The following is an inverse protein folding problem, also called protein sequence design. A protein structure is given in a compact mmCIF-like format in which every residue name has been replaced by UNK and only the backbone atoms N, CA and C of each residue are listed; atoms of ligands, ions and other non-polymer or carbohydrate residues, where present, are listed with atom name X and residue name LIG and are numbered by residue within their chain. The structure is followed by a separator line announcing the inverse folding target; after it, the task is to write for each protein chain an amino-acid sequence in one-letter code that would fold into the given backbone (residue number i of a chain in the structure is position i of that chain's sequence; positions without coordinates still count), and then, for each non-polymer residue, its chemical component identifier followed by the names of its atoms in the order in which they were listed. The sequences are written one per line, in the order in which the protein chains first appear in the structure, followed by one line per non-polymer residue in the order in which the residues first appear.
data_IF_290110006596
#
_entry.id   IF_290110006596
#
_cell.length_a   1.000
_cell.length_b   1.000
_cell.length_c   1.000
_cell.angle_alpha   90.00
_cell.angle_beta   90.00
_cell.angle_gamma   90.00
#
_symmetry.space_group_name_H-M   'P 1'
#
loop_
_entity.id
_entity.type
_entity.pdbx_description
1 polymer ?
#
# COMPACT_ATOMS: atom_id res chain seq x y z
N UNK A 1 12.58 -15.54 -5.52
CA UNK A 1 12.40 -14.62 -3.95
C UNK A 1 13.25 -15.17 -3.04
N UNK A 2 13.09 -16.67 -2.44
CA UNK A 2 13.76 -16.92 -1.06
C UNK A 2 15.25 -17.09 -1.79
N UNK A 3 15.65 -17.37 -2.68
CA UNK A 3 17.16 -17.81 -2.84
C UNK A 3 17.55 -15.65 -2.85
N UNK A 4 17.27 -14.46 -3.53
CA UNK A 4 17.32 -12.96 -3.39
C UNK A 4 17.27 -12.73 -2.25
N UNK A 5 16.93 -13.12 -1.25
CA UNK A 5 15.79 -12.43 0.36
C UNK A 5 17.35 -13.28 1.10
N UNK A 6 17.85 -14.29 0.92
CA UNK A 6 18.99 -15.11 1.89
C UNK A 6 20.63 -14.79 1.41
N UNK A 7 20.41 -14.34 -0.25
CA UNK A 7 21.43 -13.45 -0.82
C UNK A 7 21.59 -12.34 0.17
N UNK A 8 20.90 -11.18 0.12
CA UNK A 8 20.64 -9.93 0.87
C UNK A 8 20.90 -10.62 2.29
N UNK A 9 20.31 -11.74 3.44
CA UNK A 9 20.64 -11.56 4.68
C UNK A 9 22.06 -12.33 4.56
N UNK A 10 22.50 -13.13 3.89
CA UNK A 10 23.86 -13.50 3.66
C UNK A 10 24.98 -11.97 3.30
N UNK A 11 24.36 -11.19 2.94
CA UNK A 11 25.38 -9.26 2.47
C UNK A 11 25.49 -9.16 4.38
N UNK A 12 24.55 -9.26 4.61
CA UNK A 12 24.43 -8.81 5.81
C UNK A 12 25.13 -9.55 7.51
N UNK A 13 25.06 -11.01 7.04
CA UNK A 13 26.75 -11.55 8.02
C UNK A 13 27.78 -11.57 7.54
N UNK A 14 27.45 -11.02 6.45
CA UNK A 14 29.63 -10.76 6.12
C UNK A 14 29.84 -9.44 6.19
N UNK A 15 28.97 -8.83 6.24
CA UNK A 15 29.19 -7.36 6.22
C UNK A 15 29.07 -6.81 7.53
N UNK A 16 28.42 -7.50 8.67
CA UNK A 16 28.08 -7.28 10.00
C UNK A 16 26.85 -6.35 9.78
N UNK A 17 26.16 -6.09 8.82
CA UNK A 17 25.13 -4.93 8.96
C UNK A 17 23.95 -5.80 9.31
N UNK A 18 22.71 -4.50 9.61
CA UNK A 18 21.42 -5.32 9.83
C UNK A 18 20.33 -4.84 8.89
N UNK A 19 20.76 -4.29 7.75
CA UNK A 19 19.81 -3.49 6.58
C UNK A 19 18.66 -4.31 6.02
N UNK A 20 18.49 -6.00 6.18
CA UNK A 20 17.64 -7.02 5.56
C UNK A 20 17.27 -7.81 6.79
N UNK A 21 18.43 -8.28 8.01
CA UNK A 21 17.94 -9.12 9.11
C UNK A 21 17.96 -8.42 9.99
N UNK A 22 16.88 -7.71 10.41
CA UNK A 22 16.76 -7.00 11.77
C UNK A 22 17.25 -7.83 13.50
N UNK A 23 17.06 -9.15 13.17
CA UNK A 23 16.71 -10.06 14.62
C UNK A 23 18.17 -10.49 15.01
N UNK A 24 19.15 -10.51 16.50
CA UNK A 24 20.17 -11.01 16.27
C UNK A 24 19.73 -12.35 16.02
N UNK A 25 18.75 -12.76 16.24
CA UNK A 25 18.46 -14.52 16.31
C UNK A 25 18.52 -15.23 15.04
N UNK A 26 17.87 -14.32 14.13
CA UNK A 26 17.89 -14.34 12.34
C UNK A 26 19.35 -14.55 12.16
N UNK A 27 20.17 -13.17 12.29
CA UNK A 27 21.33 -13.44 11.87
C UNK A 27 22.25 -14.50 12.17
N UNK A 28 22.01 -14.77 13.87
CA UNK A 28 22.87 -15.83 14.04
C UNK A 28 22.29 -17.03 13.58
N UNK A 29 20.74 -17.23 13.25
CA UNK A 29 20.78 -18.41 12.23
C UNK A 29 21.29 -18.57 11.01
N UNK A 30 21.35 -17.63 10.23
CA UNK A 30 21.71 -17.44 9.04
C UNK A 30 23.58 -17.79 9.07
N UNK A 31 24.15 -16.69 9.62
CA UNK A 31 25.74 -17.46 9.87
C UNK A 31 26.24 -18.77 10.57
N UNK A 32 25.19 -19.27 11.06
CA UNK A 32 25.04 -20.88 11.46
C UNK A 32 25.05 -21.68 10.61
N UNK A 33 23.77 -21.14 9.17
CA UNK A 33 23.77 -22.28 8.41
C UNK A 33 24.73 -22.51 7.13
N UNK A 34 25.04 -20.86 7.31
CA UNK A 34 26.30 -20.30 6.41
C UNK A 34 27.56 -21.20 6.68
N UNK A 35 28.14 -20.93 7.97
CA UNK A 35 29.06 -21.87 8.83
C UNK A 35 28.92 -23.09 8.88
N UNK A 36 28.10 -23.92 9.03
CA UNK A 36 27.81 -25.67 8.44
C UNK A 36 27.49 -25.90 6.71
N UNK A 37 27.32 -24.95 5.77
CA UNK A 37 26.87 -25.61 4.33
C UNK A 37 27.61 -25.67 3.72
N UNK A 38 28.47 -24.42 3.95
CA UNK A 38 29.95 -24.06 3.14
C UNK A 38 31.00 -24.22 3.53
N UNK A 39 31.86 -24.91 2.78
CA UNK A 39 33.49 -25.23 3.72
C UNK A 39 34.02 -23.62 3.42
N UNK A 40 35.22 -23.96 4.46
CA UNK A 40 35.95 -22.33 5.01
C UNK A 40 36.85 -22.13 3.78
N UNK A 41 37.26 -23.08 2.44
CA UNK A 41 37.60 -22.27 1.92
C UNK A 41 36.44 -21.39 0.51
N UNK A 42 35.15 -21.89 0.34
CA UNK A 42 34.17 -21.54 -0.22
C UNK A 42 33.31 -20.16 0.05
N UNK A 43 33.93 -20.29 1.54
CA UNK A 43 33.12 -18.93 2.34
C UNK A 43 33.99 -17.78 1.81
N UNK A 44 35.75 -18.03 1.59
CA UNK A 44 36.61 -16.76 0.94
C UNK A 44 35.48 -16.53 -0.12
N UNK A 45 35.56 -17.47 -1.29
CA UNK A 45 35.58 -17.55 -2.62
C UNK A 45 34.12 -16.89 -3.04
N UNK A 46 32.90 -17.12 -1.81
CA UNK A 46 31.42 -15.99 -1.68
C UNK A 46 31.65 -14.66 -1.15
N UNK A 47 32.85 -14.58 -0.20
CA UNK A 47 32.59 -13.25 0.23
C UNK A 47 33.69 -11.79 -1.11
N UNK A 48 34.46 -12.79 -1.37
CA UNK A 48 35.01 -12.16 -2.88
C UNK A 48 34.21 -11.75 -3.88
N UNK A 49 33.10 -13.16 -4.05
CA UNK A 49 32.28 -12.85 -5.33
C UNK A 49 30.80 -11.66 -5.10
N UNK A 50 30.67 -11.80 -3.58
CA UNK A 50 29.40 -10.88 -2.90
C UNK A 50 30.36 -9.41 -3.31
N UNK A 51 31.54 -9.16 -2.83
CA UNK A 51 32.02 -8.29 -3.01
C UNK A 51 32.60 -6.90 -4.40
N UNK A 52 32.92 -8.02 -5.42
CA UNK A 52 32.72 -8.00 -7.09
C UNK A 52 30.95 -7.86 -7.23
N UNK A 53 30.37 -8.45 -6.41
CA UNK A 53 28.75 -7.94 -7.28
C UNK A 53 28.47 -6.29 -6.70
N UNK A 54 28.77 -5.87 -5.71
CA UNK A 54 28.79 -4.55 -4.55
C UNK A 54 29.44 -3.57 -5.70
N UNK A 55 30.52 -3.96 -5.80
CA UNK A 55 31.64 -3.07 -6.90
C UNK A 55 31.36 -2.94 -8.19
N UNK A 56 29.91 -4.02 -8.67
CA UNK A 56 30.10 -3.89 -10.45
C UNK A 56 28.42 -3.07 -10.33
N UNK A 57 27.73 -2.70 -9.11
CA UNK A 57 26.81 -2.04 -8.52
C UNK A 57 25.18 -2.34 -9.65
N UNK A 58 23.85 -1.49 -9.40
CA UNK A 58 22.86 -1.97 -10.62
C UNK A 58 22.92 -2.63 -11.78
N UNK A 59 23.56 -1.62 -12.22
CA UNK A 59 23.82 -1.81 -13.69
C UNK A 59 25.27 -2.84 -14.00
N UNK A 60 25.91 -3.18 -13.39
CA UNK A 60 27.46 -3.62 -14.03
C UNK A 60 26.88 -5.52 -14.12
N UNK A 61 27.84 -5.47 -14.85
CA UNK A 61 27.56 -7.21 -15.22
C UNK A 61 28.65 -7.81 -14.71
N UNK A 62 28.90 -8.77 -13.82
CA UNK A 62 29.61 -9.48 -12.94
C UNK A 62 29.94 -10.93 -13.92
N UNK A 63 30.86 -11.57 -13.56
CA UNK A 63 30.82 -12.89 -14.59
C UNK A 63 30.01 -14.01 -14.11
N UNK A 64 30.00 -15.04 -14.86
CA UNK A 64 29.63 -16.50 -14.51
C UNK A 64 29.82 -16.93 -13.49
N UNK A 65 31.02 -16.66 -13.26
CA UNK A 65 31.72 -17.39 -11.74
C UNK A 65 31.48 -16.59 -10.94
N UNK A 66 31.43 -15.65 -10.74
CA UNK A 66 30.67 -14.69 -9.63
C UNK A 66 29.72 -14.91 -9.41
N UNK A 67 28.47 -15.26 -10.06
CA UNK A 67 27.10 -15.73 -9.98
C UNK A 67 26.88 -17.01 -9.82
N UNK A 68 28.26 -18.01 -10.38
CA UNK A 68 27.86 -19.48 -9.75
C UNK A 68 28.27 -19.62 -8.44
N UNK A 69 29.65 -19.15 -8.11
CA UNK A 69 30.04 -18.73 -6.74
C UNK A 69 28.89 -18.84 -5.73
N UNK A 70 28.06 -17.49 -6.03
CA UNK A 70 27.04 -16.50 -5.11
C UNK A 70 26.03 -17.48 -5.10
N UNK A 71 25.71 -18.20 -6.36
CA UNK A 71 24.17 -19.14 -6.46
C UNK A 71 25.04 -20.63 -5.40
N UNK A 72 25.80 -20.96 -5.69
CA UNK A 72 26.27 -22.42 -4.81
C UNK A 72 26.26 -21.86 -3.41
N UNK A 73 26.66 -21.01 -2.70
CA UNK A 73 26.65 -20.61 -1.11
C UNK A 73 25.05 -20.24 -0.83
N UNK A 74 24.73 -19.96 -1.66
CA UNK A 74 23.12 -19.09 -1.38
C UNK A 74 22.22 -20.99 -0.99
N UNK A 75 22.72 -22.16 -1.73
CA UNK A 75 21.48 -23.03 -2.18
C UNK A 75 22.23 -23.87 -1.71
N UNK A 76 23.64 -23.75 -1.14
CA UNK A 76 24.09 -24.68 0.17
C UNK A 76 23.09 -24.14 1.85
N UNK A 77 23.15 -22.76 1.85
CA UNK A 77 22.97 -22.09 3.00
C UNK A 77 20.80 -22.77 3.16
N UNK A 78 20.41 -22.36 2.04
CA UNK A 78 18.76 -22.82 1.93
C UNK A 78 18.74 -24.27 2.34
N UNK A 79 19.78 -25.09 2.00
CA UNK A 79 19.85 -26.68 2.36
C UNK A 79 19.77 -26.96 3.72
N UNK A 80 21.01 -26.26 4.59
CA UNK A 80 20.97 -26.40 5.43
C UNK A 80 19.81 -25.62 6.92
N UNK A 81 19.16 -24.77 6.14
CA UNK A 81 18.02 -23.90 7.02
C UNK A 81 16.92 -24.89 6.61
N UNK A 82 16.59 -25.63 5.37
CA UNK A 82 15.41 -26.90 5.08
C UNK A 82 15.57 -27.83 5.87
N UNK A 83 16.77 -28.16 6.14
CA UNK A 83 17.00 -29.39 7.06
C UNK A 83 17.16 -29.22 8.29
N UNK A 84 17.09 -28.14 8.89
CA UNK A 84 16.73 -27.83 10.17
C UNK A 84 14.91 -27.53 10.37
N UNK A 85 14.39 -27.28 9.60
CA UNK A 85 12.85 -26.86 9.60
C UNK A 85 12.70 -25.97 9.89
N UNK A 86 13.35 -24.41 9.25
CA UNK A 86 13.46 -23.73 9.62
C UNK A 86 12.41 -22.91 8.88
N UNK A 87 12.16 -22.05 9.20
CA UNK A 87 10.78 -21.18 8.54
C UNK A 87 11.28 -20.03 8.26
N UNK A 88 11.07 -19.32 6.90
CA UNK A 88 11.21 -17.79 6.43
C UNK A 88 9.74 -17.48 6.19
N UNK A 89 10.54 -15.89 7.12
CA UNK A 89 9.00 -15.32 7.21
C UNK A 89 10.10 -13.60 6.77
N UNK A 90 8.90 -13.04 5.54
CA UNK A 90 9.60 -12.01 5.33
C UNK A 90 8.47 -10.79 5.24
N UNK A 91 9.10 -9.73 5.72
CA UNK A 91 8.43 -8.05 5.87
C UNK A 91 8.37 -7.65 4.36
N UNK A 92 7.57 -7.35 3.88
CA UNK A 92 7.82 -6.61 2.41
C UNK A 92 6.67 -5.09 2.93
N UNK A 93 7.33 -3.87 3.10
CA UNK A 93 6.80 -2.98 3.81
C UNK A 93 6.69 -1.83 2.16
N UNK A 94 6.14 -1.29 1.82
CA UNK A 94 6.01 0.15 0.54
C UNK A 94 4.58 0.88 0.93
N UNK A 95 5.26 1.72 0.06
CA UNK A 95 3.57 3.02 0.70
C UNK A 95 4.03 3.99 -0.75
N UNK A 96 3.02 5.44 -0.75
CA UNK A 96 3.17 6.38 -1.02
C UNK A 96 2.84 7.63 -0.12
N UNK A 97 3.58 9.14 -0.52
CA UNK A 97 2.55 10.01 0.15
C UNK A 97 1.75 10.24 -0.60
N UNK A 98 0.66 11.02 -0.22
CA UNK A 98 -0.66 11.58 -1.11
C UNK A 98 -1.18 12.68 -0.47
N UNK A 99 -1.66 13.28 -1.76
CA UNK A 99 -1.96 15.00 -1.42
C UNK A 99 -2.62 14.70 -0.04
N UNK A 100 -2.11 16.10 0.47
CA UNK A 100 -3.12 16.50 2.06
C UNK A 100 -4.38 16.82 1.99
N UNK A 101 -4.71 17.79 0.82
CA UNK A 101 -5.77 18.21 -0.15
C UNK A 101 -7.27 16.90 -0.43
N UNK A 102 -6.32 15.99 -1.36
CA UNK A 102 -6.77 15.40 -1.88
C UNK A 102 -7.25 13.54 -1.08
N UNK A 103 -6.71 13.74 0.30
CA UNK A 103 -7.26 12.79 1.69
C UNK A 103 -7.93 13.75 2.05
N UNK A 104 -7.78 14.91 1.95
CA UNK A 104 -8.92 15.61 2.89
C UNK A 104 -10.32 15.49 2.17
N UNK A 105 -10.08 15.69 0.99
CA UNK A 105 -11.79 15.20 0.12
C UNK A 105 -11.99 13.72 0.01
N UNK A 106 -11.28 12.89 0.05
CA UNK A 106 -12.04 11.46 0.34
C UNK A 106 -12.47 10.83 1.54
N UNK A 107 -11.86 11.79 2.40
CA UNK A 107 -11.79 11.49 4.01
C UNK A 107 -13.61 11.81 4.02
N UNK A 108 -13.56 13.36 3.68
CA UNK A 108 -14.95 14.08 4.25
C UNK A 108 -16.05 13.20 3.08
N UNK A 109 -15.52 12.64 2.20
CA UNK A 109 -16.57 11.76 0.95
C UNK A 109 -17.51 10.54 1.74
N UNK A 110 -16.22 9.99 2.48
CA UNK A 110 -16.16 8.53 3.11
C UNK A 110 -17.05 8.48 4.29
N UNK A 111 -16.91 9.18 5.68
CA UNK A 111 -17.22 10.07 6.61
C UNK A 111 -18.25 10.67 7.38
N UNK A 112 -18.66 12.02 5.77
CA UNK A 112 -19.41 13.29 5.65
C UNK A 112 -19.19 13.81 7.24
N UNK A 113 -18.30 14.23 7.39
CA UNK A 113 -18.23 15.26 8.79
C UNK A 113 -17.13 16.23 8.28
N UNK A 114 -17.08 17.43 9.42
CA UNK A 114 -16.26 18.61 8.63
C UNK A 114 -14.60 18.03 9.40
N UNK A 115 -14.54 17.35 9.90
CA UNK A 115 -12.81 16.67 10.02
C UNK A 115 -12.23 17.13 9.74
N UNK A 116 -12.48 16.27 8.11
CA UNK A 116 -11.18 16.33 7.30
C UNK A 116 -10.85 17.63 6.44
N UNK A 117 -11.92 18.11 6.08
CA UNK A 117 -11.85 19.32 5.13
C UNK A 117 -10.76 20.12 6.34
N UNK A 118 -10.74 20.16 8.01
CA UNK A 118 -10.00 21.15 8.72
C UNK A 118 -8.96 21.68 8.14
N UNK A 119 -8.44 20.30 7.36
CA UNK A 119 -6.76 19.83 6.77
C UNK A 119 -6.83 20.63 5.41
N UNK A 120 -7.74 21.13 4.76
CA UNK A 120 -7.45 22.07 3.93
C UNK A 120 -7.30 23.45 4.06
N UNK A 121 -5.98 23.59 2.98
CA UNK A 121 -5.29 25.31 2.91
C UNK A 121 -6.41 26.24 2.38
N UNK A 122 -7.59 26.49 3.54
CA UNK A 122 -8.81 27.71 2.64
C UNK A 122 -8.79 28.80 3.53
N UNK A 123 -8.74 30.53 2.54
CA UNK A 123 -9.19 31.31 3.22
C UNK A 123 -10.04 31.69 4.02
N UNK A 124 -10.21 32.28 4.83
CA UNK A 124 -11.92 32.83 5.80
C UNK A 124 -13.08 32.32 5.47
N UNK A 125 -13.13 32.95 3.86
CA UNK A 125 -14.07 33.10 3.70
C UNK A 125 -14.94 31.48 2.95
N UNK A 126 -14.05 31.30 2.30
CA UNK A 126 -14.10 29.59 1.76
C UNK A 126 -14.74 28.65 2.88
N UNK A 127 -13.54 29.09 3.86
CA UNK A 127 -13.71 27.71 4.75
C UNK A 127 -15.22 28.11 5.40
N UNK A 128 -15.69 29.07 6.15
CA UNK A 128 -16.78 29.54 6.22
C UNK A 128 -17.73 28.82 5.90
N UNK A 129 -17.90 28.87 4.38
CA UNK A 129 -18.65 28.12 3.52
C UNK A 129 -18.95 26.70 3.27
N UNK A 130 -17.48 26.53 3.28
CA UNK A 130 -17.42 24.79 3.41
C UNK A 130 -17.52 24.00 4.40
N UNK A 131 -17.54 24.60 5.52
CA UNK A 131 -17.91 24.42 6.87
C UNK A 131 -19.69 23.99 6.80
N UNK A 132 -20.16 24.88 6.36
CA UNK A 132 -21.58 25.29 6.46
C UNK A 132 -22.08 23.66 6.01
N UNK A 133 -21.51 24.09 4.66
CA UNK A 133 -21.64 22.99 3.52
C UNK A 133 -21.55 21.39 4.02
N UNK A 134 -20.10 21.67 4.98
CA UNK A 134 -20.24 20.36 5.53
C UNK A 134 -21.14 19.65 6.56
N UNK A 135 -21.93 20.91 7.38
CA UNK A 135 -22.97 20.47 8.21
C UNK A 135 -24.01 20.62 7.35
N UNK A 136 -24.54 21.30 6.93
CA UNK A 136 -25.64 20.36 5.83
C UNK A 136 -25.93 19.24 5.27
N UNK A 137 -24.67 18.46 4.63
CA UNK A 137 -24.62 17.26 4.57
C UNK A 137 -24.11 16.28 5.52
N UNK A 138 -23.61 16.95 7.18
CA UNK A 138 -23.84 15.90 7.91
C UNK A 138 -25.37 15.68 8.62
N UNK A 139 -26.63 16.74 8.22
CA UNK A 139 -27.93 16.52 8.53
C UNK A 139 -28.32 15.96 7.21
N UNK A 140 -28.15 15.74 6.11
CA UNK A 140 -28.78 14.97 4.84
C UNK A 140 -29.37 15.99 4.51
N UNK A 141 -29.14 17.35 4.44
CA UNK A 141 -29.47 18.36 3.45
C UNK A 141 -28.57 18.53 2.98
N UNK A 142 -28.96 17.67 1.36
CA UNK A 142 -27.89 18.05 0.38
C UNK A 142 -27.92 19.22 -0.86
N UNK A 143 -29.16 19.50 -1.19
CA UNK A 143 -29.60 20.84 -1.46
C UNK A 143 -28.83 22.31 -0.50
N UNK A 144 -28.84 22.45 0.59
CA UNK A 144 -28.87 23.28 1.07
C UNK A 144 -27.12 23.55 1.23
N UNK A 145 -26.27 21.87 1.15
CA UNK A 145 -24.81 21.49 1.47
C UNK A 145 -24.62 22.34 -0.19
N UNK A 146 -25.18 22.32 -1.04
CA UNK A 146 -25.17 22.39 -2.63
C UNK A 146 -24.84 24.04 -2.51
N UNK A 147 -26.11 25.01 -1.88
CA UNK A 147 -25.96 26.33 -2.24
C UNK A 147 -24.83 26.67 -1.37
N UNK A 148 -24.56 26.27 -0.01
CA UNK A 148 -23.22 26.75 0.64
C UNK A 148 -21.94 26.06 0.07
N UNK A 149 -21.84 24.89 -0.87
CA UNK A 149 -20.29 24.97 -1.73
C UNK A 149 -20.44 25.73 -2.90
N UNK A 150 -21.36 26.11 -3.21
CA UNK A 150 -21.99 26.94 -4.65
C UNK A 150 -21.20 28.62 -3.78
N UNK A 151 -21.41 29.08 -2.76
CA UNK A 151 -21.12 30.43 -2.22
C UNK A 151 -19.51 30.49 -2.39
N UNK A 152 -18.50 28.87 -1.73
CA UNK A 152 -17.59 28.70 -1.82
C UNK A 152 -17.22 28.82 -2.75
N UNK A 153 -17.37 28.24 -4.00
CA UNK A 153 -16.94 28.58 -5.41
C UNK A 153 -16.84 29.59 -5.88
N UNK A 154 -17.87 30.73 -5.15
CA UNK A 154 -17.77 31.94 -5.87
C UNK A 154 -16.69 32.80 -5.34
N UNK A 155 -16.60 32.58 -4.28
CA UNK A 155 -15.75 32.98 -3.48
C UNK A 155 -14.01 32.57 -3.06
N UNK A 156 -13.71 31.48 -4.17
CA UNK A 156 -12.26 30.78 -4.29
C UNK A 156 -11.54 31.28 -5.24
N UNK A 157 -10.34 31.89 -4.89
CA UNK A 157 -9.50 32.46 -5.87
C UNK A 157 -8.47 31.52 -6.00
N UNK A 158 -7.35 30.95 -4.78
CA UNK A 158 -6.54 30.07 -5.29
C UNK A 158 -7.01 28.67 -5.96
N UNK A 159 -5.73 28.36 -6.61
CA UNK A 159 -6.32 27.31 -7.39
C UNK A 159 -6.52 25.82 -6.99
N UNK A 160 -5.71 25.87 -5.72
CA UNK A 160 -6.29 24.46 -4.81
C UNK A 160 -7.66 24.59 -4.06
N UNK A 161 -7.86 25.78 -3.79
CA UNK A 161 -9.48 26.10 -3.02
C UNK A 161 -10.73 25.74 -4.16
N UNK A 162 -10.22 26.12 -5.39
CA UNK A 162 -11.36 25.93 -6.71
C UNK A 162 -11.11 24.84 -7.11
N UNK A 163 -10.02 24.15 -7.27
CA UNK A 163 -10.55 22.78 -6.94
C UNK A 163 -11.48 21.79 -6.08
N UNK A 164 -10.89 22.44 -4.98
CA UNK A 164 -11.37 21.40 -3.70
C UNK A 164 -13.06 21.86 -3.67
N UNK A 165 -13.56 23.30 -3.66
CA UNK A 165 -15.02 23.89 -3.35
C UNK A 165 -15.91 22.97 -4.84
N UNK A 166 -15.13 23.09 -5.88
CA UNK A 166 -15.57 22.25 -7.44
C UNK A 166 -16.15 20.84 -6.95
N UNK A 167 -15.01 19.69 -6.46
CA UNK A 167 -15.35 18.71 -6.02
C UNK A 167 -16.47 18.28 -4.76
N UNK A 168 -16.38 19.34 -3.76
CA UNK A 168 -17.26 19.10 -2.73
C UNK A 168 -18.60 19.43 -3.29
N UNK A 169 -18.85 21.06 -4.21
CA UNK A 169 -19.95 21.01 -5.13
C UNK A 169 -20.40 20.51 -5.36
N UNK A 170 -19.71 19.41 -6.43
CA UNK A 170 -19.98 18.18 -7.46
C UNK A 170 -20.24 16.90 -6.46
N UNK A 171 -19.95 16.22 -5.49
CA UNK A 171 -20.32 15.01 -4.25
C UNK A 171 -21.61 15.78 -3.63
N UNK A 172 -22.27 16.92 -3.71
CA UNK A 172 -22.91 17.66 -2.64
C UNK A 172 -24.39 17.41 -3.80
N UNK A 173 -24.08 17.69 -5.06
CA UNK A 173 -24.99 17.51 -6.27
C UNK A 173 -25.70 15.80 -6.78
N UNK A 174 -24.85 15.76 -6.77
CA UNK A 174 -24.71 13.94 -6.46
C UNK A 174 -25.77 13.12 -5.70
N UNK A 175 -25.24 13.51 -4.26
CA UNK A 175 -26.06 13.02 -3.09
C UNK A 175 -27.92 13.88 -3.24
N UNK A 176 -27.64 15.05 -3.66
CA UNK A 176 -28.96 15.32 -3.87
C UNK A 176 -29.51 15.14 -4.99
N UNK A 177 -29.04 14.31 -6.00
CA UNK A 177 -29.92 13.45 -7.19
C UNK A 177 -29.57 14.52 -8.17
N UNK A 178 -28.60 15.36 -8.47
CA UNK A 178 -28.55 16.34 -9.57
C UNK A 178 -27.37 15.79 -10.43
N UNK A 179 -27.13 14.81 -10.92
CA UNK A 179 -26.10 14.18 -11.81
C UNK A 179 -25.58 15.36 -12.52
N UNK A 180 -26.32 16.07 -13.75
CA UNK A 180 -25.93 16.73 -14.30
C UNK A 180 -24.81 17.88 -13.43
N UNK A 181 -25.93 18.67 -12.22
CA UNK A 181 -25.51 19.17 -12.23
C UNK A 181 -23.87 18.96 -11.37
N UNK A 182 -23.86 17.88 -10.81
CA UNK A 182 -22.44 17.64 -10.33
C UNK A 182 -21.47 17.49 -11.56
N UNK A 183 -21.79 17.19 -12.54
CA UNK A 183 -21.10 17.15 -13.48
C UNK A 183 -20.50 18.15 -14.64
N UNK A 184 -21.60 19.01 -14.26
CA UNK A 184 -20.96 20.79 -14.13
C UNK A 184 -19.88 20.87 -13.61
N UNK A 185 -19.63 20.86 -12.43
CA UNK A 185 -19.01 20.79 -11.58
C UNK A 185 -17.38 19.93 -11.78
N UNK A 186 -17.05 19.05 -11.88
CA UNK A 186 -16.43 18.40 -12.48
C UNK A 186 -15.70 18.99 -13.91
N UNK A 187 -16.46 19.56 -15.34
CA UNK A 187 -16.29 19.81 -15.76
C UNK A 187 -15.59 21.00 -15.61
N UNK A 188 -16.26 22.22 -14.66
CA UNK A 188 -15.09 23.17 -14.05
C UNK A 188 -14.16 23.35 -13.75
N UNK A 189 -13.56 21.57 -12.71
CA UNK A 189 -12.62 21.34 -11.93
C UNK A 189 -11.49 20.82 -12.59
N UNK A 190 -12.24 19.85 -13.46
CA UNK A 190 -11.05 19.83 -14.91
C UNK A 190 -10.06 20.90 -15.52
N UNK A 191 -10.99 21.99 -15.40
CA UNK A 191 -10.36 23.35 -16.19
C UNK A 191 -8.88 23.96 -15.63
N UNK A 192 -8.98 23.35 -13.48
CA UNK A 192 -8.13 24.11 -13.16
C UNK A 192 -6.96 23.30 -12.68
N UNK A 193 -7.27 21.73 -12.45
CA UNK A 193 -6.36 20.29 -12.48
C UNK A 193 -7.59 19.33 -12.96
N UNK A 194 -6.54 18.88 -13.95
CA UNK A 194 -7.32 17.52 -14.46
C UNK A 194 -6.97 16.06 -13.81
N UNK A 195 -5.85 16.01 -13.40
CA UNK A 195 -4.72 15.27 -12.44
C UNK A 195 -5.41 14.99 -11.40
N UNK A 196 -6.79 15.14 -10.84
CA UNK A 196 -6.56 15.17 -9.40
C UNK A 196 -7.71 13.85 -9.15
N UNK A 197 -7.70 12.98 -8.61
CA UNK A 197 -8.28 11.71 -8.35
C UNK A 197 -9.70 11.95 -6.98
N UNK A 198 -10.09 13.53 -6.85
CA UNK A 198 -10.69 13.31 -5.95
C UNK A 198 -11.84 13.51 -7.24
N UNK A 199 -11.61 14.16 -8.14
CA UNK A 199 -12.13 14.89 -9.65
C UNK A 199 -12.83 13.43 -9.86
N UNK A 200 -11.54 12.70 -10.12
CA UNK A 200 -11.80 11.02 -11.10
C UNK A 200 -12.83 10.33 -10.33
N UNK A 201 -13.08 10.11 -8.78
CA UNK A 201 -13.61 9.40 -8.10
C UNK A 201 -15.48 10.37 -8.36
N UNK A 202 -15.67 11.65 -8.70
CA UNK A 202 -17.06 12.10 -8.81
C UNK A 202 -17.38 11.59 -10.20
N UNK A 203 -16.66 11.78 -10.98
CA UNK A 203 -16.68 11.65 -12.38
C UNK A 203 -16.75 10.12 -12.62
N UNK A 204 -16.29 9.64 -12.00
CA UNK A 204 -16.70 8.03 -12.32
C UNK A 204 -18.09 7.82 -11.53
N UNK A 205 -18.22 7.96 -10.32
CA UNK A 205 -19.60 7.82 -9.77
C UNK A 205 -20.91 8.31 -10.97
N UNK A 206 -20.74 9.65 -10.95
CA UNK A 206 -21.93 10.38 -11.34
C UNK A 206 -21.98 9.47 -12.94
N UNK A 207 -21.29 9.51 -13.92
CA UNK A 207 -21.15 8.36 -15.07
C UNK A 207 -21.79 7.15 -14.68
N UNK A 208 -20.97 6.40 -14.16
CA UNK A 208 -21.70 4.98 -13.73
C UNK A 208 -22.94 4.52 -14.28
N UNK A 209 -23.26 3.87 -14.64
CA UNK A 209 -24.86 3.38 -15.15
C UNK A 209 -25.60 2.95 -13.73
N UNK A 210 -24.63 2.48 -12.78
CA UNK A 210 -25.11 2.35 -11.58
C UNK A 210 -25.53 3.75 -10.20
N UNK A 211 -25.01 4.50 -10.89
CA UNK A 211 -25.27 5.74 -10.02
C UNK A 211 -25.81 5.77 -8.90
N UNK A 212 -27.35 5.52 -8.91
CA UNK A 212 -28.08 5.10 -7.60
C UNK A 212 -27.73 4.08 -6.95
N UNK A 213 -26.84 3.38 -6.94
CA UNK A 213 -25.91 2.04 -6.26
C UNK A 213 -25.05 2.80 -5.22
N UNK A 214 -24.30 4.20 -5.31
CA UNK A 214 -23.17 4.77 -4.70
C UNK A 214 -24.30 5.73 -3.64
N UNK A 215 -25.37 6.00 -4.22
CA UNK A 215 -26.00 7.46 -3.22
C UNK A 215 -27.12 6.03 -2.13
N UNK A 216 -27.13 4.87 -2.35
CA UNK A 216 -27.58 3.57 -1.85
C UNK A 216 -26.81 3.05 -0.65
N UNK A 217 -25.38 3.63 -1.33
CA UNK A 217 -24.41 2.74 -0.67
C UNK A 217 -23.72 1.54 -0.72
N UNK A 218 -24.66 0.67 -1.54
CA UNK A 218 -24.14 -0.44 -1.93
C UNK A 218 -23.10 -0.81 -2.96
N UNK A 219 -22.74 0.59 -3.60
CA UNK A 219 -21.50 0.55 -3.77
C UNK A 219 -20.83 1.76 -3.40
N UNK A 220 -19.26 1.89 -3.44
CA UNK A 220 -18.81 2.90 -3.14
C UNK A 220 -17.34 2.71 -3.73
N UNK A 221 -16.89 4.23 -4.32
CA UNK A 221 -15.75 4.58 -4.65
C UNK A 221 -14.51 4.61 -3.47
N UNK A 222 -13.42 3.54 -3.11
CA UNK A 222 -12.90 3.50 -2.35
C UNK A 222 -11.75 2.66 -2.23
N UNK A 223 -10.65 3.41 -1.51
CA UNK A 223 -9.00 3.15 -1.86
C UNK A 223 -9.30 1.45 -1.09
N UNK A 224 -8.13 0.53 -1.85
CA UNK A 224 -8.44 -0.95 -1.68
C UNK A 224 -6.97 -1.29 -1.95
N UNK A 225 -6.55 -2.34 -1.37
CA UNK A 225 -5.09 -2.91 -1.66
C UNK A 225 -5.48 -4.61 -1.97
N UNK A 226 -4.97 -4.97 -3.09
CA UNK A 226 -5.17 -6.37 -3.53
C UNK A 226 -3.83 -6.49 -3.88
N UNK A 227 -3.99 -7.78 -3.48
CA UNK A 227 -2.08 -8.44 -4.00
C UNK A 227 -2.57 -9.95 -4.48
N UNK A 228 -1.95 -10.27 -5.36
CA UNK A 228 -1.78 -11.42 -5.82
C UNK A 228 -0.50 -12.36 -5.70
N UNK A 229 -0.78 -13.75 -5.14
CA UNK A 229 0.26 -14.74 -4.74
C UNK A 229 0.06 -16.01 -5.02
N UNK A 230 0.77 -16.84 -5.34
CA UNK A 230 0.85 -18.41 -5.07
C UNK A 230 0.91 -18.42 -3.61
N UNK A 231 0.39 -19.17 -3.07
CA UNK A 231 0.61 -19.34 -1.26
C UNK A 231 0.59 -21.05 -1.34
N UNK A 232 1.93 -21.63 -0.98
CA UNK A 232 1.66 -23.22 -1.33
C UNK A 232 1.15 -23.62 0.45
N UNK A 233 0.64 -24.83 0.19
CA UNK A 233 0.50 -25.62 1.82
C UNK A 233 1.64 -25.41 2.77
N UNK A 234 1.13 -24.90 3.90
CA UNK A 234 1.70 -24.79 4.74
C UNK A 234 2.88 -23.32 5.36
N UNK A 235 1.93 -22.52 4.05
CA UNK A 235 2.87 -21.11 4.25
C UNK A 235 1.65 -20.40 4.13
N UNK A 236 1.57 -19.09 4.29
CA UNK A 236 0.74 -17.69 4.60
C UNK A 236 1.24 -16.46 3.38
N UNK A 237 0.38 -15.87 3.16
CA UNK A 237 0.52 -14.73 2.66
C UNK A 237 -0.53 -13.40 3.35
N UNK A 238 -0.42 -12.62 3.90
CA UNK A 238 -1.10 -11.66 5.06
C UNK A 238 -0.46 -10.58 4.55
N UNK A 239 -1.78 -9.31 4.67
CA UNK A 239 -1.25 -8.04 4.56
C UNK A 239 -1.77 -7.08 5.44
N UNK A 240 -1.49 -5.84 5.71
CA UNK A 240 -2.43 -4.74 6.29
C UNK A 240 -1.76 -3.77 5.95
N UNK A 241 -2.41 -2.34 6.23
CA UNK A 241 -2.39 -1.57 6.01
C UNK A 241 -1.75 -0.71 6.86
N UNK A 242 -1.09 0.36 7.02
CA UNK A 242 -0.55 1.05 7.40
C UNK A 242 -0.83 2.88 7.73
N UNK A 243 -1.08 3.56 8.83
CA UNK A 243 -1.16 5.23 8.04
C UNK A 243 -0.22 5.77 9.28
N UNK A 244 0.59 6.79 8.26
CA UNK A 244 1.10 7.98 9.16
C UNK A 244 2.90 7.65 8.18
N UNK A 245 3.87 8.14 8.98
CA UNK A 245 5.30 7.62 8.77
C UNK A 245 5.79 6.57 8.55
N UNK A 246 6.84 5.99 7.74
CA UNK A 246 7.41 4.47 8.48
C UNK A 246 7.94 4.22 9.31
N UNK A 247 7.58 3.39 9.61
CA UNK A 247 8.30 3.09 11.07
C UNK A 247 7.19 3.29 12.17
N UNK A 248 6.15 3.87 11.87
CA UNK A 248 4.55 4.26 12.75
C UNK A 248 3.80 2.92 12.98
N UNK A 249 3.56 2.64 14.27
CA UNK A 249 2.60 1.47 14.48
C UNK A 249 1.38 1.33 14.01
N UNK A 250 0.97 2.57 13.81
CA UNK A 250 -0.64 2.73 13.51
C UNK A 250 -1.03 1.33 12.15
N UNK A 251 -1.36 0.43 12.39
CA UNK A 251 -1.62 -0.86 11.56
C UNK A 251 -3.16 -1.38 11.32
N UNK A 252 -3.58 -1.77 10.51
CA UNK A 252 -4.83 -2.11 10.69
C UNK A 252 -4.50 -3.77 10.52
N UNK A 253 -5.36 -4.77 11.33
CA UNK A 253 -5.45 -5.70 11.51
C UNK A 253 -4.57 -6.50 10.27
N UNK A 254 -3.94 -7.55 10.59
CA UNK A 254 -3.56 -8.47 9.26
C UNK A 254 -4.71 -9.24 8.78
N UNK A 255 -4.59 -9.31 7.39
CA UNK A 255 -5.78 -9.91 6.47
C UNK A 255 -5.38 -10.96 5.64
N UNK A 256 -6.09 -12.35 5.77
CA UNK A 256 -5.64 -13.41 4.30
C UNK A 256 -6.40 -12.88 3.54
N UNK A 257 -7.31 -12.03 3.27
CA UNK A 257 -8.16 -11.66 1.99
C UNK A 257 -7.41 -10.66 1.05
N UNK A 258 -6.65 -11.34 0.42
CA UNK A 258 -5.42 -10.94 -0.49
C UNK A 258 -6.25 -10.25 -1.94
N UNK A 259 -7.31 -10.15 -2.65
CA UNK A 259 -8.35 -10.00 -3.48
C UNK A 259 -8.49 -8.57 -3.09
N UNK A 260 -9.02 -7.87 -2.16
CA UNK A 260 -9.52 -6.84 -1.33
C UNK A 260 -9.39 -6.47 0.08
N UNK A 261 -8.33 -5.82 0.57
CA UNK A 261 -8.08 -5.13 1.61
C UNK A 261 -8.43 -3.44 1.35
N UNK A 262 -9.61 -3.74 2.30
CA UNK A 262 -10.48 -2.21 2.21
C UNK A 262 -9.62 -1.45 3.05
N UNK A 263 -9.06 0.10 2.33
CA UNK A 263 -8.22 0.69 3.43
C UNK A 263 -9.81 2.06 3.75
N UNK A 264 -9.45 1.87 5.23
CA UNK A 264 -10.39 2.94 5.70
C UNK A 264 -10.26 4.66 5.69
N UNK A 265 -9.97 5.05 6.85
CA UNK A 265 -9.64 6.39 7.01
C UNK A 265 -7.77 6.51 5.82
N UNK A 266 -7.95 7.42 4.80
CA UNK A 266 -6.64 7.48 4.15
C UNK A 266 -5.93 8.65 5.11
N UNK A 267 -5.03 8.62 5.16
CA UNK A 267 -3.80 9.62 5.92
C UNK A 267 -2.42 10.67 4.50
N UNK A 268 -1.58 11.43 4.69
CA UNK A 268 -1.08 11.99 4.02
C UNK A 268 0.10 10.66 3.57
N UNK A 269 0.46 9.92 4.26
CA UNK A 269 1.08 8.55 3.68
C UNK A 269 0.31 7.20 3.69
N UNK A 270 0.01 6.57 2.77
CA UNK A 270 -0.27 5.00 2.83
C UNK A 270 0.66 4.17 3.06
N UNK A 271 0.60 3.29 3.61
CA UNK A 271 1.55 2.22 3.73
C UNK A 271 0.70 0.63 3.57
N UNK A 272 1.23 -0.23 2.81
CA UNK A 272 0.88 -1.51 3.34
C UNK A 272 2.42 -2.32 3.08
N UNK A 273 1.93 -3.26 4.14
CA UNK A 273 2.86 -4.44 4.77
C UNK A 273 2.70 -5.60 4.30
N UNK A 274 2.99 -6.83 3.55
CA UNK A 274 2.96 -8.11 3.14
C UNK A 274 3.87 -8.48 4.10
N UNK A 275 2.95 -9.55 4.81
CA UNK A 275 4.25 -10.73 5.31
C UNK A 275 4.09 -12.06 4.84
N UNK A 276 5.16 -12.72 4.11
CA UNK A 276 5.11 -14.02 3.57
C UNK A 276 5.90 -14.73 4.42
N UNK A 277 5.31 -15.90 4.68
CA UNK A 277 5.86 -16.93 5.61
C UNK A 277 5.35 -18.35 4.86
N UNK A 278 6.77 -19.12 5.32
CA UNK A 278 6.82 -20.47 4.62
C UNK A 278 7.90 -21.42 4.76
N UNK A 279 7.96 -22.58 5.07
CA UNK A 279 9.12 -23.53 4.89
C UNK A 279 10.14 -22.86 3.30
N UNK A 280 11.45 -22.66 3.85
CA UNK A 280 12.75 -22.64 2.95
C UNK A 280 12.35 -23.11 1.58
N UNK A 281 11.95 -24.15 1.02
CA UNK A 281 11.18 -24.48 -0.18
C UNK A 281 9.97 -24.23 -0.69
N UNK A 282 8.97 -23.21 0.28
CA UNK A 282 7.63 -23.11 -0.26
C UNK A 282 7.40 -21.86 0.39
N UNK A 283 8.23 -20.96 0.87
CA UNK A 283 7.87 -19.43 0.29
C UNK A 283 6.66 -19.10 -0.25
N UNK A 284 5.54 -17.89 -0.20
CA UNK A 284 4.97 -17.75 -1.22
C UNK A 284 5.57 -17.37 -2.13
N UNK A 285 4.86 -16.70 -3.38
CA UNK A 285 5.16 -16.26 -4.54
C UNK A 285 4.43 -14.61 -5.00
N UNK A 286 5.09 -13.96 -4.55
CA UNK A 286 4.29 -12.52 -4.49
C UNK A 286 4.40 -12.34 -5.92
N UNK A 287 3.82 -11.88 -6.83
CA UNK A 287 3.71 -11.62 -8.27
C UNK A 287 3.39 -10.07 -8.60
N UNK A 288 2.09 -9.65 -7.62
CA UNK A 288 1.83 -8.43 -7.75
C UNK A 288 1.28 -7.79 -6.97
N UNK A 289 1.22 -6.80 -6.84
CA UNK A 289 0.32 -5.81 -5.43
C UNK A 289 0.05 -4.41 -6.34
N UNK A 290 -0.79 -3.88 -5.68
CA UNK A 290 -1.33 -2.57 -6.20
C UNK A 290 -2.36 -2.07 -4.60
N UNK A 291 -1.88 -0.47 -4.47
CA UNK A 291 -3.18 0.05 -3.69
C UNK A 291 -3.92 0.83 -4.80
N UNK A 292 -5.24 1.17 -4.84
CA UNK A 292 -6.03 2.07 -5.61
C UNK A 292 -7.07 2.85 -5.16
N UNK A 293 -7.57 3.38 -6.15
CA UNK A 293 -9.01 3.78 -5.67
C UNK A 293 -10.04 3.14 -6.93
N UNK A 294 -10.96 2.65 -6.37
CA UNK A 294 -12.14 2.28 -7.29
C UNK A 294 -13.23 1.55 -6.67
N UNK A 295 -13.63 1.51 -8.10
CA UNK A 295 -15.25 1.05 -7.19
C UNK A 295 -15.43 -0.70 -6.62
N UNK A 296 -16.27 -0.20 -5.43
CA UNK A 296 -16.45 -2.05 -4.59
C UNK A 296 -17.61 -1.79 -4.09
N UNK A 297 -17.74 -2.94 -3.58
CA UNK A 297 -19.15 -3.26 -3.08
C UNK A 297 -18.32 -3.71 -1.45
N UNK A 298 -19.09 -2.83 -1.01
CA UNK A 298 -18.39 -2.39 0.35
C UNK A 298 -18.70 -3.51 1.64
N UNK A 299 -19.87 -3.85 1.79
CA UNK A 299 -20.47 -5.37 2.57
C UNK A 299 -19.42 -6.48 2.50
N UNK A 300 -19.84 -6.67 0.90
CA UNK A 300 -18.67 -8.09 0.73
C UNK A 300 -17.71 -7.75 0.50
N UNK A 301 -16.87 -6.84 0.55
CA UNK A 301 -15.17 -6.85 -0.12
C UNK A 301 -15.10 -6.96 -1.24
N UNK A 302 -15.91 -6.76 -2.19
CA UNK A 302 -15.95 -6.79 -3.92
C UNK A 302 -15.04 -6.10 -4.85
N UNK A 303 -14.35 -6.12 -5.33
CA UNK A 303 -13.62 -4.81 -6.33
C UNK A 303 -14.47 -5.06 -7.71
N UNK A 304 -14.89 -4.46 -8.22
CA UNK A 304 -15.51 -3.64 -9.65
C UNK A 304 -14.68 -3.59 -10.64
N UNK A 305 -13.84 -2.74 -10.49
CA UNK A 305 -12.93 -1.56 -11.02
C UNK A 305 -11.45 -0.80 -10.20
N UNK A 306 -10.52 -0.41 -10.92
CA UNK A 306 -9.75 0.15 -10.82
C UNK A 306 -9.63 1.19 -11.66
N UNK A 307 -9.50 2.59 -11.34
CA UNK A 307 -9.41 3.92 -11.32
C UNK A 307 -8.53 4.68 -11.67
N UNK A 308 -7.84 4.89 -10.21
CA UNK A 308 -6.53 5.47 -9.80
C UNK A 308 -5.43 4.64 -9.34
N UNK A 309 -4.60 3.94 -9.55
CA UNK A 309 -3.64 3.46 -8.67
C UNK A 309 -2.35 4.62 -8.25
N UNK A 310 -2.61 4.55 -6.47
CA UNK A 310 -1.68 5.07 -6.00
C UNK A 310 -0.60 4.26 -5.87
N UNK A 311 -0.50 3.74 -5.74
CA UNK A 311 1.28 2.45 -5.90
C UNK A 311 0.73 1.04 -6.84
N UNK A 312 1.86 0.69 -6.97
CA UNK A 312 1.67 -0.81 -7.33
C UNK A 312 3.26 -1.00 -6.99
N UNK A 313 3.70 -2.58 -7.34
CA UNK A 313 4.74 -3.24 -7.11
C UNK A 313 4.48 -4.98 -7.50
N UNK A 314 5.61 -5.94 -7.37
CA UNK A 314 6.66 -5.82 -6.86
C UNK A 314 7.99 -4.89 -7.15
N UNK A 315 7.68 -4.76 -8.29
CA UNK A 315 9.04 -3.86 -9.49
C UNK A 315 9.04 -2.70 -9.11
N UNK A 316 8.00 -1.85 -9.15
CA UNK A 316 7.55 -0.42 -9.16
C UNK A 316 7.83 0.45 -7.73
N UNK A 317 7.64 -0.87 -7.23
CA UNK A 317 7.40 0.17 -5.45
C UNK A 317 9.16 0.41 -5.07
N UNK A 318 8.70 1.44 -4.32
CA UNK A 318 10.22 1.31 -3.37
C UNK A 318 9.63 0.42 -2.11
N UNK A 319 10.23 -0.18 -1.73
CA UNK A 319 10.22 -1.62 -0.51
C UNK A 319 11.24 -1.56 0.43
N UNK A 320 10.52 -1.84 1.55
CA UNK A 320 12.24 -2.07 2.74
C UNK A 320 11.55 -3.79 3.04
N UNK A 321 12.39 -4.70 3.21
CA UNK A 321 12.08 -6.13 3.13
C UNK A 321 12.92 -6.31 3.97
N UNK A 322 12.30 -6.97 5.23
CA UNK A 322 12.93 -7.49 6.19
C UNK A 322 12.90 -8.80 6.24
N UNK A 323 14.33 -9.67 6.64
CA UNK A 323 13.96 -11.36 6.77
C UNK A 323 13.99 -11.52 8.17
N UNK A 324 12.88 -12.63 8.36
CA UNK A 324 13.32 -13.44 9.64
C UNK A 324 13.51 -15.11 9.30
N UNK A 325 14.19 -15.58 10.16
CA UNK A 325 14.81 -17.22 9.94
C UNK A 325 14.23 -17.86 11.46
N UNK A 326 13.30 -18.32 10.86
CA UNK A 326 12.73 -19.17 12.21
C UNK A 326 12.63 -19.94 12.66
N UNK A 327 12.72 -21.00 13.67
CA UNK A 327 12.78 -22.04 14.40
C UNK A 327 11.30 -22.62 13.55
N UNK A 328 11.30 -23.79 13.21
CA UNK A 328 9.56 -24.29 13.45
C UNK A 328 8.82 -24.28 14.70
N UNK A 329 7.80 -23.40 14.65
CA UNK A 329 7.00 -23.82 15.96
C UNK A 329 6.85 -25.07 16.58
N UNK A 330 7.20 -25.36 17.15
CA UNK A 330 6.48 -26.68 17.81
C UNK A 330 5.07 -26.53 18.08
N UNK A 331 4.51 -27.45 17.88
CA UNK A 331 3.22 -27.38 18.02
C UNK A 331 3.17 -28.68 19.19
N UNK A 332 2.83 -27.67 20.70
CA UNK A 332 2.99 -28.53 21.99
C UNK A 332 1.45 -28.90 21.70
N UNK A 333 1.13 -30.10 20.83
CA UNK A 333 -0.08 -31.31 21.35
C UNK A 333 -0.37 -31.10 22.80
N UNK A 334 -1.31 -30.31 23.69
CA UNK A 334 -1.51 -30.44 24.58
C UNK A 334 -2.11 -32.08 25.13
N UNK A 335 -1.87 -32.65 26.08
CA UNK A 335 -2.60 -34.43 25.80
C UNK A 335 -3.39 -34.77 26.06
#
# INVERSE_FOLDING_TARGET
MARSLVLNGLRDVVHNTDDVVETEESLHRLEAAFDRGTAKSERGNFVTALHELEVAGPDGSVGDETHRTLQQGVDAVLSELAAEDVRLRVVHETGASLSVREVALYNFVHERTSEPLERLTLSSAVRAEVLDGAHYVENKAYNDAVEAFERAVDTSEAVDERLATRVLAAWASHWAGDDDRALDYVDEAAYVKRDSWALEMVETVVTDASTDAYRAETLAMSAYVRARGSVPDESSLRIRVGRGEVGSVEWDDWSDHLECVMVGRLDSNLRAQLELEGPVGALPDLQAYYATLGTVEPESAVPRSVEHILFDGPVTGEADETLYVDAARKVEMNP
#
